data_IF_830005233928
#
_entry.id   IF_830005233928
#
_cell.length_a   1.000
_cell.length_b   1.000
_cell.length_c   1.000
_cell.angle_alpha   90.00
_cell.angle_beta   90.00
_cell.angle_gamma   90.00
#
_symmetry.space_group_name_H-M   'P 1'
#
loop_
_entity.id
_entity.type
_entity.pdbx_description
1 polymer ?
#
# COMPACT_ATOMS: atom_id res chain seq x y z
N UNK A 1 28.53 0.66 -12.82
CA UNK A 1 27.21 1.87 -11.56
C UNK A 1 26.29 -0.12 -11.53
N UNK A 2 26.39 -0.80 -10.19
CA UNK A 2 25.47 -1.70 -10.50
C UNK A 2 23.46 -1.25 -10.80
N UNK A 3 23.35 -2.19 -11.45
CA UNK A 3 21.39 -1.86 -11.55
C UNK A 3 21.19 -2.95 -10.38
N UNK A 4 20.71 -1.71 -9.55
CA UNK A 4 19.60 -2.36 -8.42
C UNK A 4 19.09 -3.70 -8.52
N UNK A 5 18.91 -4.71 -9.06
CA UNK A 5 18.46 -6.13 -8.92
C UNK A 5 17.44 -6.40 -7.98
N UNK A 6 16.36 -5.35 -7.65
CA UNK A 6 15.54 -5.34 -6.50
C UNK A 6 15.27 -7.21 -6.81
N UNK A 7 15.65 -8.07 -6.00
CA UNK A 7 15.28 -9.69 -6.20
C UNK A 7 13.56 -9.72 -5.56
N UNK A 8 13.31 -10.01 -6.39
CA UNK A 8 11.77 -10.26 -5.36
C UNK A 8 11.68 -11.55 -5.21
N UNK A 9 12.81 -12.28 -5.02
CA UNK A 9 12.29 -13.31 -4.20
C UNK A 9 12.88 -13.38 -2.88
N UNK A 10 13.30 -12.00 -2.22
CA UNK A 10 13.96 -11.67 -1.20
C UNK A 10 12.87 -11.28 -0.33
N UNK A 11 12.16 -10.91 -0.24
CA UNK A 11 11.37 -10.01 1.11
C UNK A 11 11.38 -11.16 2.42
N UNK A 12 12.09 -10.46 2.69
CA UNK A 12 12.37 -11.42 4.31
C UNK A 12 11.14 -10.75 5.17
N UNK A 13 10.15 -11.41 5.80
CA UNK A 13 9.21 -10.99 6.57
C UNK A 13 9.70 -10.67 8.16
N UNK A 14 10.58 -10.89 8.01
CA UNK A 14 11.71 -11.07 9.34
C UNK A 14 12.04 -10.04 9.60
N UNK A 15 12.47 -9.46 8.47
CA UNK A 15 13.63 -7.90 8.84
C UNK A 15 12.28 -6.85 8.76
N UNK A 16 12.97 -6.44 10.41
CA UNK A 16 11.68 -5.13 10.73
C UNK A 16 11.98 -3.79 9.95
N UNK A 17 12.95 -3.93 9.34
CA UNK A 17 13.14 -2.54 8.14
C UNK A 17 12.68 -2.53 6.98
N UNK A 18 12.66 -3.72 6.15
CA UNK A 18 11.93 -4.46 5.00
C UNK A 18 10.17 -4.56 5.15
N UNK A 19 9.94 -4.91 6.27
CA UNK A 19 8.29 -4.45 6.88
C UNK A 19 8.18 -3.26 7.13
N UNK A 20 8.44 -2.22 7.73
CA UNK A 20 8.32 -1.17 7.61
C UNK A 20 8.03 -0.26 6.31
N UNK A 21 9.30 -0.29 5.60
CA UNK A 21 9.14 0.46 4.51
C UNK A 21 8.28 -0.66 3.56
N UNK A 22 8.17 -1.28 3.48
CA UNK A 22 7.11 -1.92 2.55
C UNK A 22 5.35 -1.47 2.38
N UNK A 23 4.70 -1.18 4.21
CA UNK A 23 4.14 -0.65 4.65
C UNK A 23 4.28 0.63 4.39
N UNK A 24 5.32 1.45 4.22
CA UNK A 24 4.77 3.01 3.52
C UNK A 24 5.23 3.26 1.93
N UNK A 25 5.44 1.86 1.51
CA UNK A 25 5.10 1.85 -0.20
C UNK A 25 4.01 1.59 -0.39
N UNK A 26 2.96 0.48 0.27
CA UNK A 26 1.96 0.44 0.18
C UNK A 26 0.79 1.21 0.63
N UNK A 27 1.52 2.38 1.49
CA UNK A 27 0.56 3.02 1.58
C UNK A 27 0.84 4.28 0.61
N UNK A 28 2.15 4.87 0.22
CA UNK A 28 2.34 6.04 -0.80
C UNK A 28 1.78 6.01 -2.09
N UNK A 29 2.01 4.40 -2.78
CA UNK A 29 1.82 3.77 -4.15
C UNK A 29 0.42 3.29 -4.28
N UNK A 30 -0.21 2.63 -3.27
CA UNK A 30 -1.37 1.55 -4.04
C UNK A 30 -2.29 2.06 -2.91
N UNK A 31 -2.41 2.60 -1.03
CA UNK A 31 -3.22 3.25 -0.89
C UNK A 31 -4.29 4.47 -0.58
N UNK A 32 -2.95 5.16 -0.24
CA UNK A 32 -2.84 6.85 -0.28
C UNK A 32 -4.40 7.09 0.97
N UNK A 33 -4.27 6.50 1.83
CA UNK A 33 -5.31 6.97 2.76
C UNK A 33 -5.43 8.02 3.53
N UNK A 34 -3.74 8.05 4.11
CA UNK A 34 -3.07 9.38 4.73
C UNK A 34 -2.73 10.13 3.93
N UNK A 35 -2.83 11.67 4.63
CA UNK A 35 -2.88 12.84 4.45
C UNK A 35 -1.32 13.35 4.16
N UNK A 36 -0.63 13.98 3.56
CA UNK A 36 1.28 13.78 3.50
C UNK A 36 1.96 14.56 4.91
N UNK A 37 1.39 14.90 5.68
CA UNK A 37 1.32 14.91 7.02
C UNK A 37 1.45 13.86 8.07
N UNK A 38 0.51 12.70 7.55
CA UNK A 38 0.43 11.90 8.98
C UNK A 38 1.55 10.86 8.21
N UNK A 39 2.06 10.99 7.37
CA UNK A 39 2.59 9.97 6.50
C UNK A 39 4.35 10.17 6.98
N UNK A 40 4.21 10.98 7.36
CA UNK A 40 5.63 11.21 8.01
C UNK A 40 6.30 10.30 9.27
N UNK A 41 5.13 10.07 10.31
CA UNK A 41 4.85 8.86 11.29
C UNK A 41 5.77 7.36 11.16
N UNK A 42 4.77 7.37 9.56
CA UNK A 42 4.82 6.02 9.28
C UNK A 42 6.38 5.92 8.48
N UNK A 43 6.68 7.27 7.61
CA UNK A 43 7.92 6.98 7.25
C UNK A 43 8.99 6.95 8.17
N UNK A 44 8.78 7.30 9.32
CA UNK A 44 10.16 7.31 10.16
C UNK A 44 10.57 5.91 10.91
N UNK A 45 10.78 4.99 10.10
CA UNK A 45 10.92 3.34 10.65
C UNK A 45 11.45 3.14 11.06
N UNK A 46 12.76 4.30 11.65
CA UNK A 46 13.27 3.91 12.86
C UNK A 46 13.08 4.53 14.08
N UNK A 47 11.86 5.25 14.06
CA UNK A 47 11.00 5.27 14.92
C UNK A 47 10.49 4.09 16.47
N UNK A 48 11.12 4.30 18.14
CA UNK A 48 10.37 3.53 18.61
C UNK A 48 8.59 3.42 18.95
N UNK A 49 8.07 4.48 18.17
CA UNK A 49 6.43 4.60 18.61
C UNK A 49 6.32 4.21 16.82
N UNK A 50 6.54 3.66 16.00
CA UNK A 50 6.44 3.17 14.53
C UNK A 50 5.38 2.06 14.99
N UNK A 51 5.14 1.15 16.01
CA UNK A 51 4.48 0.25 15.96
C UNK A 51 3.24 1.26 16.48
N UNK A 52 3.43 2.12 17.06
CA UNK A 52 1.58 2.76 17.83
C UNK A 52 1.13 2.96 16.54
N UNK A 53 1.95 3.92 15.62
CA UNK A 53 1.56 4.59 14.67
C UNK A 53 0.96 3.42 13.32
N UNK A 54 1.73 2.36 13.06
CA UNK A 54 1.01 1.17 12.34
C UNK A 54 -0.26 0.72 13.01
N UNK A 55 -0.30 0.21 14.29
CA UNK A 55 -1.58 -0.44 15.36
C UNK A 55 -2.60 1.24 14.53
N UNK A 56 -2.50 2.28 14.67
CA UNK A 56 -3.84 3.31 14.04
C UNK A 56 -3.59 3.00 12.89
N UNK A 57 -2.80 3.26 12.13
CA UNK A 57 -2.93 2.90 10.35
C UNK A 57 -3.87 1.85 9.98
N UNK A 58 -3.66 0.70 10.76
CA UNK A 58 -4.67 -0.59 10.64
C UNK A 58 -5.65 0.00 11.07
N UNK A 59 -6.12 0.41 12.35
CA UNK A 59 -7.62 0.64 12.67
C UNK A 59 -8.43 1.76 11.45
N UNK A 60 -7.42 2.48 11.00
CA UNK A 60 -7.86 3.67 9.97
C UNK A 60 -8.34 3.30 8.78
N UNK A 61 -7.15 2.34 8.36
CA UNK A 61 -8.00 0.86 7.17
C UNK A 61 -9.10 0.16 7.54
N UNK A 62 -9.61 0.12 8.90
CA UNK A 62 -10.30 -0.62 8.95
C UNK A 62 -9.97 -2.34 8.96
N UNK A 63 -8.87 -3.15 9.28
CA UNK A 63 -8.23 -3.78 9.45
C UNK A 63 -8.18 -4.45 10.52
N UNK A 64 -8.51 -5.85 10.29
CA UNK A 64 -9.18 -6.72 11.52
C UNK A 64 -8.32 -7.62 12.31
N UNK A 65 -6.83 -7.10 12.25
CA UNK A 65 -5.55 -8.36 12.06
C UNK A 65 -4.74 -6.97 12.99
N UNK A 66 -3.95 -7.55 14.11
CA UNK A 66 -3.27 -6.74 15.01
C UNK A 66 -1.34 -6.53 14.29
N UNK A 67 -1.05 -5.92 14.75
CA UNK A 67 0.72 -5.84 14.48
C UNK A 67 1.29 -7.19 15.01
N UNK A 68 1.06 -7.64 15.99
CA UNK A 68 1.47 -9.46 15.74
C UNK A 68 1.33 -10.59 14.66
N UNK A 69 -0.08 -10.18 14.22
CA UNK A 69 -0.23 -10.67 12.89
C UNK A 69 0.21 -10.22 11.40
N UNK A 70 1.76 -9.82 11.57
CA UNK A 70 2.49 -9.37 10.42
C UNK A 70 1.67 -9.81 9.34
N UNK A 71 1.75 -10.71 9.31
CA UNK A 71 2.03 -11.46 7.67
C UNK A 71 0.25 -11.94 7.21
N UNK A 72 -0.60 -11.42 8.50
CA UNK A 72 -1.80 -11.87 7.67
C UNK A 72 -2.33 -9.90 7.43
N UNK A 73 -1.56 -9.31 8.02
CA UNK A 73 -1.90 -7.85 7.84
C UNK A 73 -1.38 -7.23 6.45
N UNK A 74 -0.69 -7.62 6.23
CA UNK A 74 0.31 -7.34 4.64
C UNK A 74 -0.35 -7.83 3.95
N UNK A 75 -1.18 -9.30 3.83
CA UNK A 75 -1.85 -9.99 2.90
C UNK A 75 -3.04 -9.28 2.89
N UNK A 76 -3.62 -9.11 3.88
CA UNK A 76 -4.56 -8.07 3.55
C UNK A 76 -4.91 -6.48 3.19
N UNK A 77 -3.56 -5.58 3.87
CA UNK A 77 -3.18 -4.93 3.00
C UNK A 77 -2.78 -4.45 1.60
N UNK A 78 -2.42 -5.91 1.41
CA UNK A 78 -1.94 -5.77 -0.14
C UNK A 78 -3.34 -6.10 -0.66
N UNK A 79 -4.69 -6.97 -0.30
CA UNK A 79 -5.63 -7.67 -0.74
C UNK A 79 -6.27 -5.82 -1.30
N UNK A 80 -6.24 -4.88 0.30
CA UNK A 80 -6.98 -3.59 -0.27
C UNK A 80 -6.45 -3.11 -1.35
N UNK A 81 -4.86 -3.23 -1.27
CA UNK A 81 -4.02 -2.17 -2.53
C UNK A 81 -4.67 -2.65 -3.63
N UNK A 82 -4.98 -3.85 -4.38
CA UNK A 82 -5.15 -4.66 -5.78
C UNK A 82 -7.00 -4.18 -5.73
N UNK A 83 -7.63 -4.29 -4.76
CA UNK A 83 -8.91 -3.68 -4.77
C UNK A 83 -9.19 -2.35 -5.64
N UNK A 84 -8.62 -1.21 -4.70
CA UNK A 84 -8.47 0.16 -4.96
C UNK A 84 -7.76 0.02 -5.89
N UNK A 85 -6.40 -0.42 -6.65
CA UNK A 85 -5.92 -0.23 -8.00
C UNK A 85 -7.39 -0.87 -9.24
N UNK A 86 -8.03 -1.94 -8.52
CA UNK A 86 -9.25 -2.65 -9.36
C UNK A 86 -10.05 -1.90 -9.67
N UNK A 87 -10.60 -0.84 -8.91
CA UNK A 87 -11.61 0.15 -8.66
C UNK A 87 -11.21 1.53 -9.55
N UNK A 88 -9.96 1.75 -9.60
CA UNK A 88 -9.29 3.12 -10.35
C UNK A 88 -9.53 2.73 -11.43
N UNK A 89 -8.95 1.59 -12.19
CA UNK A 89 -9.03 0.93 -13.25
C UNK A 89 -10.50 0.53 -14.23
N UNK A 90 -11.71 -0.26 -13.31
CA UNK A 90 -12.40 0.19 -13.76
C UNK A 90 -13.30 1.44 -13.81
N UNK A 91 -13.02 2.60 -13.17
CA UNK A 91 -13.64 3.67 -13.76
C UNK A 91 -13.08 4.30 -14.98
N UNK A 92 -11.12 3.99 -15.45
CA UNK A 92 -11.15 4.20 -16.23
C UNK A 92 -11.48 3.41 -17.67
N UNK A 93 -12.56 2.37 -17.43
CA UNK A 93 -12.66 1.89 -18.57
C UNK A 93 -14.54 2.51 -18.65
N UNK A 94 -15.31 3.06 -17.92
CA UNK A 94 -16.37 3.23 -18.28
C UNK A 94 -16.58 4.48 -18.79
N UNK A 95 -15.69 5.54 -19.13
CA UNK A 95 -15.20 6.72 -19.86
C UNK A 95 -15.04 6.46 -20.83
N UNK A 96 -14.90 5.46 -21.45
CA UNK A 96 -15.22 4.95 -23.07
C UNK A 96 -16.48 5.12 -23.51
N UNK A 97 -16.92 5.83 -23.51
CA UNK A 97 -18.05 6.49 -24.60
C UNK A 97 -17.79 5.77 -25.82
N UNK A 98 -18.78 5.57 -26.52
CA UNK A 98 -18.44 4.93 -27.71
C UNK A 98 -18.44 6.01 -28.55
N UNK A 99 -17.04 6.42 -29.30
CA UNK A 99 -16.85 6.92 -30.40
C UNK A 99 -17.64 7.01 -31.49
N UNK A 100 -18.81 8.00 -31.57
CA UNK A 100 -19.90 7.86 -32.02
C UNK A 100 -19.22 8.39 -33.62
N UNK A 101 -19.28 7.66 -34.76
CA UNK A 101 -18.29 7.43 -35.79
C UNK A 101 -19.88 8.13 -36.50
N UNK A 102 -19.34 9.00 -36.55
CA UNK A 102 -20.30 10.00 -37.68
C UNK A 102 -19.97 9.46 -38.91
N UNK A 103 -20.83 9.36 -39.62
CA UNK A 103 -21.10 8.64 -41.06
C UNK A 103 -21.08 9.87 -41.76
N UNK A 104 -19.96 9.98 -42.67
CA UNK A 104 -20.45 10.84 -43.87
C UNK A 104 -19.91 9.98 -45.30
#
# INVERSE_FOLDING_TARGET
MALYHHNLAGFNCKDETEFRNFIVWLEDQKIRHYKIVDRGNLRNIHSSDWPKFFEKYLRDVNCPFKIQDRQEAIDWLLGLAVRLQYRDNAEKYKDLVPYKYKDC
#
